data_IF_391154564466
#
_entry.id   IF_391154564466
#
_cell.length_a   1.000
_cell.length_b   1.000
_cell.length_c   1.000
_cell.angle_alpha   90.00
_cell.angle_beta   90.00
_cell.angle_gamma   90.00
#
_symmetry.space_group_name_H-M   'P 1'
#
loop_
_entity.id
_entity.type
_entity.pdbx_description
1 polymer ?
#
# COMPACT_ATOMS: atom_id res chain seq x y z
N UNK A 1 14.51 3.40 -3.51
CA UNK A 1 14.73 2.04 -3.35
C UNK A 1 13.22 0.87 -3.69
N UNK A 2 12.57 0.55 -3.90
CA UNK A 2 11.46 -0.20 -4.29
C UNK A 2 11.99 -1.65 -3.62
N UNK A 3 10.93 -2.16 -2.54
CA UNK A 3 10.38 -3.48 -2.10
C UNK A 3 8.96 -3.79 -2.76
N UNK A 4 8.87 -5.00 -2.60
CA UNK A 4 8.00 -5.73 -2.90
C UNK A 4 7.89 -7.17 -2.46
N UNK A 5 6.81 -7.26 -1.81
CA UNK A 5 6.17 -8.36 -1.08
C UNK A 5 4.71 -8.96 -1.70
N UNK A 6 5.16 -10.84 -2.14
CA UNK A 6 3.89 -11.30 -2.61
C UNK A 6 3.58 -12.46 -1.40
N UNK A 7 2.17 -12.54 -1.50
CA UNK A 7 1.36 -13.76 -0.77
C UNK A 7 0.32 -14.26 -1.66
N UNK A 8 -0.06 -15.45 -1.32
CA UNK A 8 -1.05 -16.27 -2.50
C UNK A 8 -2.11 -16.41 -1.14
N UNK A 9 -2.43 -16.33 0.01
CA UNK A 9 -3.85 -16.11 0.71
C UNK A 9 -4.19 -14.93 0.35
N UNK A 10 -5.59 -14.87 0.22
CA UNK A 10 -6.58 -13.78 0.27
C UNK A 10 -6.63 -12.93 1.68
N UNK A 11 -6.35 -11.74 1.63
CA UNK A 11 -5.78 -10.95 2.82
C UNK A 11 -4.83 -11.22 3.36
N UNK A 12 -3.80 -12.08 2.96
CA UNK A 12 -2.70 -12.33 3.87
C UNK A 12 -2.01 -10.84 3.77
N UNK A 13 -1.40 -10.41 2.56
CA UNK A 13 -0.46 -9.27 2.44
C UNK A 13 -0.96 -8.35 2.51
N UNK A 14 -2.31 -7.86 3.33
CA UNK A 14 -3.17 -6.99 3.70
C UNK A 14 -2.51 -6.72 5.00
N UNK A 15 -3.07 -7.85 5.86
CA UNK A 15 -2.89 -8.24 7.46
C UNK A 15 -1.24 -8.04 7.60
N UNK A 16 -0.43 -8.52 6.90
CA UNK A 16 0.83 -8.30 6.87
C UNK A 16 1.67 -6.96 7.16
N UNK A 17 1.09 -5.94 5.65
CA UNK A 17 1.24 -4.78 5.62
C UNK A 17 0.68 -3.87 7.35
N UNK A 18 -0.84 -4.43 7.40
CA UNK A 18 -1.30 -3.85 8.48
C UNK A 18 -0.25 -3.89 9.77
N UNK A 19 -0.07 -5.61 9.94
CA UNK A 19 1.13 -5.51 11.04
C UNK A 19 2.62 -4.47 11.22
N UNK A 20 3.00 -4.67 9.94
CA UNK A 20 4.09 -4.17 9.28
C UNK A 20 4.46 -2.71 9.88
N UNK A 21 3.32 -1.68 9.60
CA UNK A 21 2.99 -0.37 9.72
C UNK A 21 2.71 0.00 11.22
N UNK A 22 1.75 -0.93 12.34
CA UNK A 22 1.77 -0.64 13.45
C UNK A 22 2.90 -1.03 14.21
N UNK A 23 3.88 -1.72 13.67
CA UNK A 23 5.84 -2.41 14.71
C UNK A 23 6.30 -1.14 13.97
N UNK A 24 6.02 -0.69 12.64
CA UNK A 24 7.08 0.86 12.56
C UNK A 24 6.75 2.24 13.19
N UNK A 25 5.65 2.39 13.26
CA UNK A 25 5.11 3.17 13.60
C UNK A 25 5.46 3.47 16.02
N UNK A 26 5.35 2.01 16.13
CA UNK A 26 5.68 1.72 17.48
C UNK A 26 7.28 1.83 17.84
N UNK A 27 8.12 1.66 16.69
CA UNK A 27 9.19 2.03 16.37
C UNK A 27 9.69 3.40 16.38
N UNK A 28 8.14 4.15 16.19
CA UNK A 28 8.96 5.71 15.93
C UNK A 28 9.03 5.92 14.86
N UNK A 29 8.77 5.73 13.21
CA UNK A 29 9.28 5.68 11.78
C UNK A 29 7.64 6.75 11.65
N UNK A 30 8.27 7.98 10.67
CA UNK A 30 7.33 8.42 10.09
C UNK A 30 6.76 7.41 8.61
N UNK A 31 5.62 7.30 8.63
CA UNK A 31 5.39 7.13 7.45
C UNK A 31 4.22 7.67 6.91
N UNK A 32 4.42 7.48 5.32
CA UNK A 32 3.72 8.11 4.76
C UNK A 32 2.81 6.31 3.82
N UNK A 33 1.97 6.94 3.51
CA UNK A 33 0.97 5.74 1.93
C UNK A 33 -1.09 4.95 2.73
N UNK A 34 -0.62 4.24 2.95
CA UNK A 34 -2.00 3.26 2.98
C UNK A 34 -1.99 2.27 3.19
N UNK A 35 -2.07 1.06 4.24
CA UNK A 35 -2.78 -0.05 4.56
C UNK A 35 -3.99 -0.66 4.12
N UNK A 36 -4.43 -1.75 4.07
CA UNK A 36 -6.14 -2.32 3.85
C UNK A 36 -6.07 -2.98 5.32
N UNK A 37 -7.36 -2.88 5.86
CA UNK A 37 -7.72 -3.49 6.35
C UNK A 37 -9.38 -4.09 5.64
N UNK A 38 -9.59 -5.26 5.52
CA UNK A 38 -10.72 -5.93 5.29
C UNK A 38 -11.62 -6.15 6.53
N UNK A 39 -12.87 -5.19 7.02
CA UNK A 39 -13.97 -6.12 7.87
C UNK A 39 -15.19 -6.61 6.75
N UNK A 40 -14.82 -7.79 7.38
CA UNK A 40 -16.41 -8.49 6.79
C UNK A 40 -17.39 -8.50 8.18
N UNK A 41 -18.79 -8.12 7.19
CA UNK A 41 -19.73 -7.67 8.57
C UNK A 41 -20.91 -8.55 8.17
N UNK A 42 -21.85 -8.98 9.25
CA UNK A 42 -22.33 -10.15 9.39
C UNK A 42 -23.45 -9.44 7.86
N UNK A 43 -24.27 -9.99 6.98
CA UNK A 43 -25.27 -9.81 6.68
C UNK A 43 -24.76 -8.63 4.97
N UNK A 44 -23.22 -8.99 5.02
CA UNK A 44 -23.13 -7.99 3.71
C UNK A 44 -22.37 -9.21 2.41
N UNK A 45 -22.95 -8.81 1.52
CA UNK A 45 -22.80 -10.16 0.49
C UNK A 45 -21.62 -9.86 -0.08
N UNK A 46 -20.48 -8.74 0.10
CA UNK A 46 -19.08 -8.60 -0.34
C UNK A 46 -18.23 -7.40 0.66
N UNK A 47 -16.98 -7.94 0.81
CA UNK A 47 -16.44 -7.44 1.96
C UNK A 47 -16.15 -5.77 1.62
N UNK A 48 -16.02 -5.00 2.72
CA UNK A 48 -15.66 -3.97 2.46
C UNK A 48 -14.46 -3.63 2.44
N UNK A 49 -13.77 -2.42 1.59
CA UNK A 49 -12.68 -2.28 1.73
C UNK A 49 -11.86 -1.19 1.86
N UNK A 50 -11.05 -1.05 3.01
CA UNK A 50 -10.90 0.35 4.02
C UNK A 50 -9.83 0.17 3.96
N UNK A 51 -8.89 1.70 3.80
CA UNK A 51 -7.67 1.84 3.63
C UNK A 51 -7.51 2.61 4.70
N UNK A 52 -6.46 2.39 5.91
CA UNK A 52 -6.08 3.12 7.22
C UNK A 52 -4.79 4.05 6.83
N UNK A 53 -4.55 5.48 6.75
CA UNK A 53 -3.67 6.15 6.36
C UNK A 53 -2.90 6.35 7.33
N UNK A 54 -1.19 6.70 6.87
CA UNK A 54 -0.46 6.93 7.69
C UNK A 54 -0.19 8.38 7.39
N UNK A 55 0.78 8.90 8.29
CA UNK A 55 1.35 8.20 9.71
C UNK A 55 -0.36 8.02 11.11
N UNK A 56 -1.56 8.58 10.30
CA UNK A 56 -2.46 8.63 11.22
C UNK A 56 -3.38 7.21 11.58
N UNK A 57 -4.67 7.32 11.75
CA UNK A 57 -5.28 6.15 12.20
C UNK A 57 -6.95 6.33 11.40
N UNK A 58 -7.05 7.07 10.79
CA UNK A 58 -7.81 7.71 9.71
C UNK A 58 -7.99 6.75 9.03
N UNK A 59 -9.40 6.13 8.42
CA UNK A 59 -10.08 4.90 7.57
C UNK A 59 -10.56 5.79 6.52
N UNK A 60 -10.19 5.33 5.35
CA UNK A 60 -11.32 5.64 4.03
C UNK A 60 -11.59 4.22 3.69
N UNK A 61 -12.86 4.34 3.57
CA UNK A 61 -13.52 3.47 2.60
C UNK A 61 -13.40 3.51 0.92
N UNK A 62 -12.83 2.71 0.24
CA UNK A 62 -12.45 2.66 -0.95
C UNK A 62 -13.22 1.57 -1.92
N UNK A 63 -14.18 1.12 -1.08
CA UNK A 63 -15.69 -0.02 -2.02
C UNK A 63 -16.80 1.07 -1.94
N UNK A 64 -16.98 1.05 -3.21
CA UNK A 64 -18.85 1.08 -3.44
C UNK A 64 -19.36 0.09 -3.40
N UNK A 65 -20.92 0.25 -3.39
CA UNK A 65 -21.72 -0.68 -3.63
C UNK A 65 -22.29 0.00 -5.06
N UNK A 66 -22.29 -1.51 -6.18
CA UNK A 66 -23.04 -1.13 -7.71
C UNK A 66 -24.02 -1.89 -7.73
N UNK A 67 -24.43 -2.37 -6.50
CA UNK A 67 -25.44 -3.37 -6.76
C UNK A 67 -25.50 -4.78 -6.81
N UNK A 68 -26.21 -5.69 -6.83
CA UNK A 68 -26.60 -7.07 -6.95
C UNK A 68 -26.09 -8.03 -8.21
N UNK A 69 -26.39 -7.01 -9.14
CA UNK A 69 -25.95 -7.70 -11.05
C UNK A 69 -24.48 -7.27 -11.40
N UNK A 70 -23.76 -6.26 -10.55
CA UNK A 70 -22.15 -5.43 -10.89
C UNK A 70 -21.21 -6.77 -11.19
N UNK A 71 -20.74 -6.53 -12.18
CA UNK A 71 -19.34 -6.98 -11.85
C UNK A 71 -18.28 -6.64 -12.24
N UNK A 72 -18.46 -5.00 -12.67
CA UNK A 72 -17.57 -3.90 -12.56
C UNK A 72 -16.71 -4.09 -11.58
N UNK A 73 -15.28 -2.88 -11.17
CA UNK A 73 -14.64 -2.97 -9.77
C UNK A 73 -15.25 -2.13 -9.27
N UNK A 74 -15.61 -2.57 -7.99
CA UNK A 74 -16.17 -1.94 -6.78
C UNK A 74 -14.97 -0.99 -5.91
N UNK A 75 -14.08 -0.56 -6.54
CA UNK A 75 -13.26 0.38 -6.04
C UNK A 75 -13.96 1.70 -6.18
N UNK A 76 -13.87 2.85 -5.15
CA UNK A 76 -14.75 4.11 -4.93
C UNK A 76 -13.36 4.95 -4.87
N UNK A 77 -13.21 5.72 -6.29
CA UNK A 77 -11.93 6.39 -6.82
C UNK A 77 -11.93 7.77 -6.11
N UNK A 78 -13.17 8.47 -5.75
CA UNK A 78 -12.96 9.00 -4.66
C UNK A 78 -12.64 8.74 -3.21
N UNK A 79 -12.62 7.97 -2.62
CA UNK A 79 -12.04 7.21 -1.41
C UNK A 79 -10.35 6.86 -2.01
N UNK A 80 -10.16 6.43 -2.82
CA UNK A 80 -8.85 6.41 -2.95
C UNK A 80 -8.14 7.50 -3.48
N UNK A 81 -8.14 8.67 -4.10
CA UNK A 81 -7.52 9.92 -4.47
C UNK A 81 -7.63 10.42 -3.10
N UNK A 82 -8.51 10.36 -2.20
CA UNK A 82 -8.58 11.07 -0.52
C UNK A 82 -7.45 10.22 0.19
N UNK A 83 -7.16 8.92 -0.05
CA UNK A 83 -6.11 8.07 0.15
C UNK A 83 -4.97 8.99 0.00
N UNK A 84 -4.40 9.02 -1.76
CA UNK A 84 -3.59 9.42 -2.01
C UNK A 84 -3.35 10.83 -1.41
N UNK A 85 -4.22 11.75 -1.50
CA UNK A 85 -3.90 13.33 -1.29
C UNK A 85 -3.30 13.28 0.11
N UNK A 86 -3.74 12.58 1.44
CA UNK A 86 -3.21 12.70 2.69
C UNK A 86 -1.91 11.72 2.66
N UNK A 87 -1.69 10.63 1.70
CA UNK A 87 0.22 10.27 1.38
C UNK A 87 0.92 11.01 0.93
N UNK A 88 0.64 11.76 0.31
CA UNK A 88 1.39 12.97 -0.55
C UNK A 88 1.82 13.69 0.40
N UNK A 89 0.62 14.62 1.26
CA UNK A 89 1.21 15.22 2.48
C UNK A 89 2.21 14.87 3.34
N UNK A 90 1.91 13.86 3.83
CA UNK A 90 2.69 12.66 4.82
C UNK A 90 3.91 12.74 4.17
N UNK A 91 3.91 12.33 2.86
CA UNK A 91 5.87 12.88 2.39
C UNK A 91 6.01 13.83 2.23
N UNK A 92 5.16 15.17 2.04
CA UNK A 92 6.09 16.37 1.98
C UNK A 92 5.81 16.54 3.51
N UNK A 93 5.60 16.09 4.53
CA UNK A 93 5.97 16.47 5.52
C UNK A 93 6.82 15.90 6.05
N UNK A 94 7.90 15.02 5.25
CA UNK A 94 9.14 14.24 5.91
C UNK A 94 9.40 12.84 6.73
N UNK A 95 7.99 12.45 6.00
CA UNK A 95 7.73 10.64 5.94
C UNK A 95 9.53 10.21 5.43
N UNK A 96 9.76 8.86 6.49
CA UNK A 96 11.20 8.54 5.98
C UNK A 96 10.84 7.31 5.07
N UNK A 97 9.71 7.17 5.14
CA UNK A 97 9.01 5.03 4.16
C UNK A 97 7.85 5.51 3.70
N UNK A 98 7.74 5.37 2.41
CA UNK A 98 6.18 4.95 1.66
C UNK A 98 5.91 3.57 1.75
N UNK A 99 5.06 3.01 2.30
CA UNK A 99 4.25 1.85 2.52
C UNK A 99 2.80 1.41 2.12
N UNK A 100 2.80 1.23 1.08
CA UNK A 100 1.84 0.99 0.21
C UNK A 100 1.12 -0.51 0.13
N UNK A 101 -0.12 -0.86 0.84
CA UNK A 101 -0.77 -1.93 0.64
C UNK A 101 -0.79 -3.01 -0.56
N UNK A 102 -1.31 -1.96 -1.63
CA UNK A 102 -0.84 -2.75 -3.20
C UNK A 102 -0.84 -1.95 -4.34
N UNK A 103 0.25 -2.51 -5.19
CA UNK A 103 0.61 -2.02 -6.38
C UNK A 103 -0.61 -3.24 -7.69
N UNK A 104 -1.73 -2.01 -7.99
CA UNK A 104 -2.86 -2.80 -8.08
C UNK A 104 -3.32 -2.11 -9.89
N UNK A 105 -4.17 -2.71 -10.26
CA UNK A 105 -4.74 -2.39 -11.91
C UNK A 105 -4.79 -0.57 -11.76
N UNK A 106 -5.18 0.16 -10.68
CA UNK A 106 -4.83 1.37 -10.77
C UNK A 106 -3.74 2.22 -11.37
N UNK A 107 -2.52 1.54 -10.53
CA UNK A 107 -0.98 1.97 -10.57
C UNK A 107 -0.88 1.81 -11.83
N UNK A 108 -0.98 0.24 -12.52
CA UNK A 108 -1.04 0.06 -13.67
C UNK A 108 -1.22 0.92 -14.77
N UNK A 109 -2.44 1.54 -14.37
CA UNK A 109 -3.20 2.21 -15.75
C UNK A 109 -2.91 3.91 -15.23
N UNK A 110 -2.33 4.39 -14.26
CA UNK A 110 -1.03 5.46 -14.25
C UNK A 110 -2.22 6.14 -13.13
N UNK A 111 -2.77 5.77 -12.19
CA UNK A 111 -3.99 6.43 -11.36
C UNK A 111 -3.31 5.56 -9.91
N UNK A 112 -3.97 5.93 -8.84
CA UNK A 112 -4.10 5.51 -7.62
C UNK A 112 -2.56 5.98 -7.06
N UNK A 113 -1.84 5.16 -6.09
CA UNK A 113 -0.52 5.81 -5.17
C UNK A 113 0.88 5.76 -6.39
N UNK A 114 0.77 5.61 -7.68
CA UNK A 114 1.08 5.20 -9.02
C UNK A 114 2.63 6.84 -9.15
N UNK A 115 1.78 7.91 -8.63
CA UNK A 115 2.44 9.17 -9.01
C UNK A 115 3.57 9.21 -7.31
N UNK A 116 2.41 9.31 -6.53
CA UNK A 116 3.65 8.78 -4.99
C UNK A 116 4.32 8.22 -5.57
N UNK A 117 4.37 6.79 -5.79
CA UNK A 117 5.79 5.80 -5.85
C UNK A 117 6.18 6.65 -6.51
N UNK A 118 6.36 6.80 -7.37
CA UNK A 118 7.63 8.19 -8.16
C UNK A 118 8.05 8.81 -7.55
N UNK A 119 7.58 9.73 -6.73
CA UNK A 119 7.92 11.07 -5.78
C UNK A 119 8.86 10.30 -5.54
N UNK A 120 8.03 9.61 -4.37
CA UNK A 120 9.13 9.36 -3.06
C UNK A 120 10.49 8.67 -3.77
N UNK A 121 10.32 8.02 -4.43
CA UNK A 121 11.84 7.30 -5.26
C UNK A 121 12.71 8.48 -5.38
N UNK A 122 12.43 9.11 -6.06
CA UNK A 122 12.99 10.69 -6.52
C UNK A 122 13.48 11.35 -5.83
N UNK A 123 12.71 11.53 -4.62
CA UNK A 123 13.10 12.14 -3.03
C UNK A 123 14.23 10.89 -2.42
N UNK A 124 14.64 10.00 -2.85
CA UNK A 124 15.25 9.06 -2.46
C UNK A 124 14.59 7.80 -1.07
N UNK A 125 13.25 8.78 -0.96
CA UNK A 125 12.05 8.06 0.15
C UNK A 125 12.51 6.43 -0.15
N UNK A 126 12.44 5.21 0.58
CA UNK A 126 12.25 4.36 0.37
C UNK A 126 10.72 4.04 0.07
N UNK A 127 10.07 2.66 -0.48
CA UNK A 127 8.78 2.29 -0.95
C UNK A 127 8.61 0.78 -0.85
N UNK A 128 7.84 0.37 0.41
CA UNK A 128 7.45 -0.79 0.36
C UNK A 128 6.25 -1.14 -0.02
N UNK A 129 5.97 -2.30 -1.11
CA UNK A 129 4.06 -2.49 -1.20
C UNK A 129 4.15 -3.74 -1.58
N UNK A 130 2.64 -4.37 -1.39
CA UNK A 130 2.18 -5.61 -1.84
C UNK A 130 2.16 -5.76 -3.51
N UNK A 131 2.13 -6.86 -4.06
CA UNK A 131 1.80 -7.01 -5.56
C UNK A 131 1.36 -8.60 -5.81
N UNK A 132 0.44 -8.58 -6.47
CA UNK A 132 -0.58 -9.84 -6.53
C UNK A 132 0.53 -10.43 -8.07
N UNK A 133 0.09 -11.87 -8.14
CA UNK A 133 0.40 -12.40 -9.02
C UNK A 133 0.46 -11.72 -10.45
N UNK A 134 -0.54 -11.50 -11.01
CA UNK A 134 -1.54 -11.08 -12.29
C UNK A 134 -1.10 -9.96 -12.19
N UNK A 135 -0.57 -8.84 -11.64
CA UNK A 135 0.48 -7.41 -11.63
C UNK A 135 1.55 -7.66 -11.71
N UNK A 136 2.59 -9.29 -10.95
CA UNK A 136 4.10 -8.56 -11.43
C UNK A 136 4.19 -8.08 -12.85
N UNK A 137 4.14 -8.65 -13.91
CA UNK A 137 5.27 -8.37 -14.87
C UNK A 137 4.96 -6.48 -15.13
N UNK A 138 3.74 -6.61 -14.93
CA UNK A 138 3.44 -4.32 -15.44
C UNK A 138 3.79 -3.89 -13.72
N UNK A 139 4.36 -4.64 -12.61
CA UNK A 139 4.66 -4.09 -11.44
C UNK A 139 6.21 -3.67 -11.94
N UNK A 140 6.77 -4.57 -12.55
CA UNK A 140 8.09 -4.68 -12.57
C UNK A 140 8.46 -3.95 -14.04
N UNK A 141 8.16 -3.73 -15.00
CA UNK A 141 8.22 -2.82 -15.78
C UNK A 141 7.70 -1.51 -15.46
N UNK A 142 7.11 -1.16 -14.45
CA UNK A 142 7.05 0.09 -14.15
C UNK A 142 8.21 0.42 -12.75
N UNK A 143 9.05 -0.39 -12.40
CA UNK A 143 9.68 -0.62 -11.43
C UNK A 143 10.98 -0.59 -11.58
N UNK A 144 11.17 -1.45 -12.78
CA UNK A 144 12.87 -1.56 -13.68
C UNK A 144 13.60 -2.08 -12.81
N UNK A 145 15.23 -1.86 -12.82
CA UNK A 145 15.86 -2.14 -11.52
C UNK A 145 15.69 -1.84 -10.23
N UNK A 146 14.73 -0.63 -9.88
CA UNK A 146 14.12 -0.40 -8.71
C UNK A 146 14.18 -1.64 -7.31
N UNK A 147 13.45 -2.52 -8.22
CA UNK A 147 12.62 -3.73 -7.74
C UNK A 147 13.09 -4.69 -6.76
N UNK A 148 13.16 -4.78 -5.75
CA UNK A 148 13.55 -6.06 -4.73
C UNK A 148 12.58 -6.19 -4.18
N UNK A 149 12.79 -7.99 -4.60
CA UNK A 149 11.95 -8.70 -3.96
C UNK A 149 11.88 -9.20 -2.41
N UNK A 150 10.91 -9.25 -1.84
CA UNK A 150 11.02 -9.72 0.18
C UNK A 150 10.60 -11.01 0.51
N UNK A 151 11.14 -11.11 0.94
CA UNK A 151 10.58 -12.62 1.58
C UNK A 151 9.16 -12.63 2.24
N UNK A 152 7.91 -12.70 2.68
CA UNK A 152 6.50 -12.55 3.04
C UNK A 152 7.06 -13.06 4.50
N UNK A 153 7.71 -12.04 5.00
CA UNK A 153 8.50 -12.56 6.94
C UNK A 153 8.45 -11.04 6.97
N UNK A 154 7.35 -11.14 8.44
CA UNK A 154 7.44 -9.72 9.42
C UNK A 154 9.08 -9.36 9.85
N UNK A 155 9.74 -9.97 10.11
CA UNK A 155 11.16 -10.04 11.07
C UNK A 155 11.62 -8.95 9.39
N UNK A 156 11.85 -10.09 8.61
CA UNK A 156 12.42 -9.66 7.21
C UNK A 156 11.85 -8.27 6.45
N UNK A 157 10.81 -8.18 6.47
CA UNK A 157 10.42 -6.31 5.73
C UNK A 157 10.64 -5.58 6.97
N UNK A 158 10.60 -5.97 8.54
CA UNK A 158 10.92 -4.52 9.19
C UNK A 158 12.43 -4.45 9.45
N UNK A 159 13.30 -5.67 9.58
CA UNK A 159 14.84 -4.84 9.38
C UNK A 159 15.38 -4.23 7.82
N UNK A 160 14.57 -4.82 6.74
CA UNK A 160 14.50 -3.83 5.28
C UNK A 160 13.89 -2.74 5.48
N UNK A 161 12.71 -2.41 5.88
CA UNK A 161 12.49 -0.92 6.30
C UNK A 161 13.50 -0.42 7.05
N UNK A 162 14.17 -0.46 8.26
CA UNK A 162 14.91 -0.21 9.06
C UNK A 162 16.14 0.02 8.59
N UNK A 163 16.70 -0.78 7.45
CA UNK A 163 18.02 -0.64 6.80
C UNK A 163 18.13 0.35 5.74
N UNK A 164 16.92 0.33 5.16
CA UNK A 164 16.31 1.39 3.81
C UNK A 164 16.57 2.97 4.49
N UNK A 165 15.64 3.26 5.36
CA UNK A 165 15.50 4.38 6.26
C UNK A 165 16.70 4.98 6.99
N UNK A 166 17.49 4.56 6.80
CA UNK A 166 19.16 4.65 7.87
C UNK A 166 20.51 4.58 6.99
N UNK A 167 20.31 4.56 5.46
CA UNK A 167 21.18 4.66 4.67
C UNK A 167 21.44 6.05 4.39
N UNK A 168 22.74 6.20 5.34
CA UNK A 168 23.93 7.35 4.99
C UNK A 168 24.51 7.35 3.77
#
# INVERSE_FOLDING_TARGET
MLGYVMMDGRGETDRLLEALAERLQAAGCHLAGAVQRNTERPGELRCRMELTLLPGAETVLISQDLGAHATGCRLDPDGLQRAVHQAEQALEQGAELVLINKFGKQELEGRGFRLLIGTALSEDVPVLLGVNPKNLDGFLEFAGEMAEALPPKPEALFDWCLRQMHKD
#
